data_IF_899235841339
#
_entry.id   IF_899235841339
#
_cell.length_a   1.000
_cell.length_b   1.000
_cell.length_c   1.000
_cell.angle_alpha   90.00
_cell.angle_beta   90.00
_cell.angle_gamma   90.00
#
_symmetry.space_group_name_H-M   'P 1'
#
loop_
_entity.id
_entity.type
_entity.pdbx_description
1 polymer ?
#
# COMPACT_ATOMS: atom_id res chain seq x y z
N UNK A 1 3.96 6.31 12.10
CA UNK A 1 4.82 7.25 12.02
C UNK A 1 4.90 8.62 12.14
N UNK A 2 5.41 9.17 13.07
CA UNK A 2 5.12 10.69 13.60
C UNK A 2 6.71 11.16 13.15
N UNK A 3 6.73 11.88 12.25
CA UNK A 3 8.22 12.74 11.71
C UNK A 3 7.91 14.04 11.74
N UNK A 4 8.94 14.57 13.01
CA UNK A 4 8.32 15.88 13.29
C UNK A 4 9.88 16.63 12.44
N UNK A 5 9.99 17.83 11.86
CA UNK A 5 11.03 18.60 11.12
C UNK A 5 11.58 19.05 11.74
N UNK A 6 11.75 19.70 13.34
CA UNK A 6 12.54 20.03 14.05
C UNK A 6 13.74 20.35 13.57
N UNK A 7 14.67 21.15 14.18
CA UNK A 7 15.98 21.82 13.37
C UNK A 7 16.66 21.18 13.27
N UNK A 8 16.89 19.72 13.51
CA UNK A 8 18.11 18.48 13.30
C UNK A 8 17.70 17.68 12.52
N UNK A 9 17.36 17.91 11.21
CA UNK A 9 16.39 16.89 10.36
C UNK A 9 16.72 15.44 9.65
N UNK A 10 16.67 14.08 9.73
CA UNK A 10 15.65 13.15 8.30
C UNK A 10 15.48 14.23 7.42
N UNK A 11 16.07 14.47 6.17
CA UNK A 11 15.67 15.46 4.98
C UNK A 11 14.70 14.66 4.60
N UNK A 12 15.56 12.98 4.03
CA UNK A 12 15.04 12.31 3.01
C UNK A 12 14.73 10.80 4.04
N UNK A 13 14.07 10.35 4.30
CA UNK A 13 13.07 9.12 4.59
C UNK A 13 13.12 7.88 3.59
N UNK A 14 12.77 7.27 3.69
CA UNK A 14 12.39 6.02 2.73
C UNK A 14 11.74 4.49 3.33
N UNK A 15 10.64 4.74 2.65
CA UNK A 15 9.50 3.12 3.03
C UNK A 15 9.24 1.79 2.04
N UNK A 16 9.93 1.02 1.95
CA UNK A 16 9.94 -0.28 1.01
C UNK A 16 9.50 -1.04 1.73
N UNK A 17 8.20 -1.70 1.29
CA UNK A 17 7.47 -2.92 1.36
C UNK A 17 6.74 -2.49 2.85
N UNK A 18 6.58 -1.44 3.56
CA UNK A 18 6.05 -1.28 4.44
C UNK A 18 4.37 -1.14 4.63
N UNK A 19 4.08 -1.48 5.56
CA UNK A 19 2.33 -0.75 5.90
C UNK A 19 2.14 0.20 7.16
N UNK A 20 2.01 1.39 6.61
CA UNK A 20 1.82 2.44 8.00
C UNK A 20 0.19 2.72 8.38
N UNK A 21 -0.16 2.00 9.04
CA UNK A 21 -1.88 1.90 9.96
C UNK A 21 -2.14 3.43 10.23
N UNK A 22 -1.21 4.17 10.59
CA UNK A 22 -1.77 5.73 11.46
C UNK A 22 -1.06 6.46 9.80
N UNK A 23 -1.44 7.79 10.42
CA UNK A 23 -0.73 8.72 9.89
C UNK A 23 0.32 8.88 9.49
N UNK A 24 1.01 9.13 8.30
CA UNK A 24 2.22 9.28 7.84
C UNK A 24 2.69 10.68 8.05
N UNK A 25 3.09 11.31 8.47
CA UNK A 25 3.47 12.74 9.08
C UNK A 25 4.69 13.08 8.64
N UNK A 26 5.06 14.22 7.81
CA UNK A 26 6.02 15.11 7.61
C UNK A 26 5.98 16.50 8.08
N UNK A 27 7.06 16.73 8.48
CA UNK A 27 7.65 18.07 9.28
C UNK A 27 7.41 19.06 8.29
N UNK A 28 8.34 20.27 8.62
CA UNK A 28 8.40 21.42 7.27
C UNK A 28 9.87 20.62 6.55
N UNK A 29 10.21 21.16 5.19
CA UNK A 29 11.11 20.70 4.60
C UNK A 29 12.11 19.34 4.50
N UNK A 30 11.07 18.68 4.61
CA UNK A 30 11.10 17.31 4.89
C UNK A 30 10.23 16.68 3.53
N UNK A 31 11.40 15.10 3.21
CA UNK A 31 10.45 14.43 2.32
C UNK A 31 10.93 12.84 2.90
N UNK A 32 9.73 12.16 1.64
CA UNK A 32 9.69 10.78 1.89
C UNK A 32 9.22 10.42 0.79
N UNK A 33 10.33 9.10 0.55
CA UNK A 33 9.69 8.13 -0.99
C UNK A 33 9.42 6.85 -0.47
N UNK A 34 8.40 6.64 -0.75
CA UNK A 34 7.35 5.23 -0.61
C UNK A 34 7.41 4.46 -1.28
N UNK A 35 7.76 2.89 -1.62
CA UNK A 35 7.98 1.82 -2.69
C UNK A 35 7.08 0.63 -2.19
N UNK A 36 6.16 0.39 -3.33
CA UNK A 36 5.54 -0.70 -2.77
C UNK A 36 4.66 -0.82 -0.95
N UNK A 37 4.35 -0.17 -0.86
CA UNK A 37 4.12 0.34 -0.03
C UNK A 37 2.82 0.57 0.05
N UNK A 38 2.08 0.01 1.62
CA UNK A 38 0.41 0.65 1.97
C UNK A 38 0.43 1.68 3.17
N UNK A 39 0.29 2.69 2.81
CA UNK A 39 -0.03 3.69 3.72
C UNK A 39 -1.22 5.02 4.34
N UNK A 40 -1.97 4.52 5.16
CA UNK A 40 -2.79 5.42 5.73
C UNK A 40 -2.72 7.12 6.09
N UNK A 41 -3.86 7.68 5.19
CA UNK A 41 -3.33 9.22 5.69
C UNK A 41 -2.11 9.93 5.58
N UNK A 42 -1.34 10.04 4.27
CA UNK A 42 -0.24 10.94 4.23
C UNK A 42 -0.63 12.10 4.15
N UNK A 43 0.52 12.95 5.52
CA UNK A 43 0.16 14.30 5.66
C UNK A 43 1.72 15.19 5.68
N UNK A 44 1.48 15.97 4.93
CA UNK A 44 2.43 16.95 4.92
C UNK A 44 2.09 18.37 5.55
N UNK A 45 2.94 18.83 6.30
CA UNK A 45 2.40 20.08 7.29
C UNK A 45 2.39 21.01 6.26
N UNK A 46 3.34 21.25 4.86
CA UNK A 46 3.22 22.27 4.43
C UNK A 46 3.73 22.16 2.89
N UNK A 47 3.76 23.11 1.92
CA UNK A 47 4.04 22.84 0.77
C UNK A 47 5.69 22.44 0.66
N UNK A 48 6.56 22.78 1.65
CA UNK A 48 8.03 22.67 1.45
C UNK A 48 8.21 21.45 1.88
N UNK A 49 7.56 20.23 1.98
CA UNK A 49 7.49 19.21 2.15
C UNK A 49 7.01 18.28 1.52
N UNK A 50 7.21 17.40 1.05
CA UNK A 50 6.73 16.20 -0.31
C UNK A 50 7.28 14.93 -0.04
N UNK A 51 5.89 13.91 -0.63
CA UNK A 51 6.25 12.51 -0.70
C UNK A 51 6.29 12.38 -2.44
N UNK A 52 7.33 11.52 -2.48
CA UNK A 52 6.96 10.61 -3.52
C UNK A 52 6.68 8.78 -3.59
N UNK A 53 5.35 8.66 -4.30
CA UNK A 53 4.87 7.58 -3.65
C UNK A 53 5.27 6.58 -5.33
N UNK A 54 5.59 5.44 -5.09
CA UNK A 54 5.67 4.55 -6.47
C UNK A 54 5.22 2.75 -5.69
N UNK A 55 4.25 2.69 -7.09
CA UNK A 55 3.55 1.26 -6.80
C UNK A 55 3.02 1.71 -5.29
N UNK A 56 2.29 2.17 -4.58
CA UNK A 56 1.65 2.28 -3.41
C UNK A 56 0.20 2.21 -3.43
N UNK A 57 -0.60 1.68 -2.39
CA UNK A 57 -1.48 1.67 -1.95
C UNK A 57 -1.72 2.95 -1.29
N UNK A 58 -2.68 3.52 -1.30
CA UNK A 58 -2.79 5.00 -0.56
C UNK A 58 -4.45 4.90 0.43
N UNK A 59 -4.82 5.01 1.38
CA UNK A 59 -5.72 4.83 1.92
C UNK A 59 -6.59 5.84 3.00
N UNK A 60 -7.70 6.47 3.19
CA UNK A 60 -7.82 7.30 3.37
C UNK A 60 -7.65 8.54 2.84
N UNK A 61 -7.49 9.80 4.00
CA UNK A 61 -7.27 11.30 3.30
C UNK A 61 -5.83 11.99 3.17
N UNK A 62 -6.68 11.93 1.37
CA UNK A 62 -4.76 12.30 1.18
C UNK A 62 -5.02 14.16 0.45
N UNK A 63 -6.11 14.74 1.27
CA UNK A 63 -5.81 16.11 1.23
C UNK A 63 -4.89 17.45 2.03
N UNK A 64 -3.41 16.40 2.54
CA UNK A 64 -2.75 17.38 2.62
C UNK A 64 -1.14 16.46 2.59
N UNK A 65 -1.29 15.66 1.18
CA UNK A 65 0.28 15.19 0.81
C UNK A 65 -0.06 16.58 -0.21
N UNK A 66 0.78 17.40 0.07
CA UNK A 66 1.03 18.79 -1.03
C UNK A 66 2.19 18.39 -1.66
N UNK A 67 2.92 19.45 -2.65
CA UNK A 67 3.63 19.13 -3.34
C UNK A 67 4.47 17.28 -4.18
N UNK A 68 3.49 16.63 -3.57
CA UNK A 68 3.64 15.17 -3.64
C UNK A 68 3.69 14.71 -5.12
N UNK A 69 4.45 13.58 -5.63
CA UNK A 69 3.75 12.73 -6.64
C UNK A 69 3.38 11.49 -6.57
N UNK A 70 2.77 10.60 -7.09
CA UNK A 70 2.54 9.31 -7.41
C UNK A 70 2.70 8.61 -9.15
N UNK A 71 3.05 7.72 -8.57
CA UNK A 71 2.98 6.62 -9.51
C UNK A 71 2.72 5.33 -9.81
N UNK A 72 1.91 4.90 -10.71
CA UNK A 72 1.60 3.60 -10.53
C UNK A 72 0.80 3.32 -9.15
N UNK A 73 0.15 3.97 -8.58
CA UNK A 73 -0.31 4.11 -7.45
C UNK A 73 -1.51 3.61 -7.41
N UNK A 74 -2.48 3.05 -6.07
CA UNK A 74 -4.02 3.28 -5.99
C UNK A 74 -4.44 3.69 -5.08
N UNK A 75 -4.73 4.64 -5.10
CA UNK A 75 -5.62 6.33 -3.98
C UNK A 75 -6.82 5.47 -4.17
N UNK A 76 -7.25 5.35 -2.43
CA UNK A 76 -8.67 5.52 -1.85
C UNK A 76 -9.20 6.70 -1.00
N UNK A 77 -9.19 7.46 -1.37
CA UNK A 77 -9.78 8.62 -0.27
C UNK A 77 -11.08 8.50 -0.38
N UNK A 78 -11.75 8.16 1.15
CA UNK A 78 -12.53 7.66 2.00
C UNK A 78 -13.61 8.74 2.25
N UNK A 79 -12.99 10.26 2.30
CA UNK A 79 -13.34 11.27 2.90
C UNK A 79 -13.93 12.13 2.04
N UNK A 80 -15.06 12.97 2.13
CA UNK A 80 -15.59 14.35 1.35
C UNK A 80 -14.98 15.37 1.33
N UNK A 81 -14.24 15.57 0.47
CA UNK A 81 -13.72 17.57 0.77
C UNK A 81 -12.25 17.22 0.44
N UNK A 82 -11.59 16.00 0.93
CA UNK A 82 -9.94 16.70 0.52
C UNK A 82 -9.29 16.12 -1.06
N UNK A 83 -8.84 17.38 -1.37
CA UNK A 83 -8.22 17.26 -2.85
C UNK A 83 -6.62 16.61 -2.50
N UNK A 84 -6.27 16.17 -3.49
CA UNK A 84 -4.85 16.12 -4.21
C UNK A 84 -4.76 17.27 -4.64
N UNK A 85 -3.74 18.36 -3.58
CA UNK A 85 -3.45 19.33 -4.68
C UNK A 85 -3.05 19.38 -5.90
N UNK A 86 -3.59 20.58 -6.59
CA UNK A 86 -3.21 20.79 -7.64
C UNK A 86 -1.83 21.31 -7.89
N UNK A 87 -0.53 21.24 -7.33
CA UNK A 87 0.66 21.13 -7.05
C UNK A 87 1.33 19.63 -7.11
N UNK A 88 0.69 18.28 -7.41
CA UNK A 88 1.06 17.24 -6.88
C UNK A 88 0.72 16.67 -8.44
N UNK A 89 1.33 15.50 -8.56
CA UNK A 89 1.72 14.94 -9.76
C UNK A 89 0.91 13.96 -10.12
N UNK A 90 0.23 12.91 -10.57
CA UNK A 90 -0.39 11.55 -10.95
C UNK A 90 0.02 10.79 -12.28
N UNK A 91 0.64 9.77 -12.62
CA UNK A 91 0.75 9.20 -13.05
C UNK A 91 0.49 7.41 -13.77
N UNK A 92 -0.62 7.39 -14.19
CA UNK A 92 -0.90 5.80 -14.52
C UNK A 92 -1.30 5.16 -13.07
N UNK A 93 -2.09 6.04 -12.13
CA UNK A 93 -2.66 5.93 -11.02
C UNK A 93 -4.28 5.28 -11.36
N UNK A 94 -4.91 4.73 -10.55
CA UNK A 94 -6.29 4.81 -9.98
C UNK A 94 -6.91 5.64 -8.71
N UNK A 95 -7.73 6.18 -9.08
CA UNK A 95 -8.45 6.82 -7.45
C UNK A 95 -9.82 6.28 -7.44
N UNK A 96 -9.82 5.92 -6.77
CA UNK A 96 -11.09 5.44 -5.71
C UNK A 96 -11.38 6.04 -5.28
N UNK A 97 -12.55 7.39 -5.66
CA UNK A 97 -12.95 8.52 -4.40
C UNK A 97 -14.12 8.20 -5.94
N UNK A 98 -15.44 8.88 -4.22
CA UNK A 98 -16.95 8.93 -5.20
C UNK A 98 -16.99 10.34 -5.80
N UNK A 99 -16.31 10.90 -5.70
CA UNK A 99 -16.09 12.43 -6.11
C UNK A 99 -14.63 13.01 -7.55
N UNK A 100 -14.58 12.63 -8.41
CA UNK A 100 -13.75 13.33 -9.58
C UNK A 100 -12.43 14.55 -8.99
N UNK A 101 -11.76 14.09 -7.88
CA UNK A 101 -10.90 15.01 -7.23
C UNK A 101 -9.41 15.30 -7.63
N UNK A 102 -8.57 14.24 -9.02
CA UNK A 102 -7.53 14.70 -10.02
C UNK A 102 -7.62 15.72 -10.80
N UNK A 103 -7.64 16.97 -9.83
CA UNK A 103 -8.18 18.40 -11.18
C UNK A 103 -6.12 18.42 -11.56
N UNK A 104 -6.11 18.00 -13.16
CA UNK A 104 -4.72 18.80 -13.30
C UNK A 104 -3.56 17.75 -13.00
N UNK A 105 -4.37 16.11 -13.31
CA UNK A 105 -3.37 15.26 -13.23
C UNK A 105 -3.20 14.58 -14.56
N UNK A 106 -2.15 14.37 -14.87
CA UNK A 106 -1.94 13.49 -15.87
C UNK A 106 -2.27 11.45 -15.96
N UNK A 107 -2.86 10.94 -16.71
CA UNK A 107 -3.06 9.87 -16.26
C UNK A 107 -3.85 9.07 -15.53
N UNK A 108 -4.20 9.96 -14.93
CA UNK A 108 -5.44 9.34 -13.83
C UNK A 108 -6.39 8.70 -13.81
N UNK A 109 -6.96 7.39 -13.67
CA UNK A 109 -7.54 6.85 -14.02
C UNK A 109 -8.99 6.88 -12.87
N UNK A 110 -10.08 7.39 -12.61
CA UNK A 110 -10.85 7.79 -11.81
C UNK A 110 -11.88 6.67 -12.06
N UNK A 111 -12.26 5.71 -10.27
CA UNK A 111 -13.10 4.54 -10.39
C UNK A 111 -14.20 5.29 -9.16
N UNK A 112 -15.24 4.44 -9.71
CA UNK A 112 -16.54 4.89 -8.45
C UNK A 112 -16.35 3.83 -7.12
N UNK A 113 -16.70 4.31 -5.56
CA UNK A 113 -15.88 3.16 -4.89
C UNK A 113 -17.47 1.81 -5.35
N UNK A 114 -18.31 1.51 -6.13
CA UNK A 114 -18.57 0.68 -6.62
C UNK A 114 -18.13 -0.29 -7.00
N UNK A 115 -16.97 -0.36 -7.83
CA UNK A 115 -15.89 -0.94 -8.41
C UNK A 115 -14.85 -1.03 -7.96
N UNK A 116 -14.94 -1.08 -6.48
CA UNK A 116 -13.77 -1.71 -5.98
C UNK A 116 -13.55 -3.88 -5.99
N UNK A 117 -14.86 -3.91 -5.89
CA UNK A 117 -15.50 -5.35 -6.09
C UNK A 117 -14.72 -5.86 -7.50
N UNK A 118 -14.45 -5.50 -8.51
CA UNK A 118 -14.57 -5.62 -9.56
C UNK A 118 -12.49 -5.29 -9.36
N UNK A 119 -11.61 -4.55 -9.11
CA UNK A 119 -10.91 -4.32 -8.41
C UNK A 119 -10.03 -5.13 -8.16
N UNK A 120 -10.33 -5.68 -6.84
CA UNK A 120 -9.63 -6.25 -6.03
C UNK A 120 -10.22 -7.72 -5.83
N UNK A 121 -8.95 -9.21 -6.11
CA UNK A 121 -9.82 -10.61 -6.00
C UNK A 121 -10.08 -10.41 -3.97
N UNK A 122 -10.11 -9.56 -3.30
CA UNK A 122 -10.42 -9.69 -1.98
C UNK A 122 -11.01 -8.34 -1.70
N UNK A 123 -12.15 -8.30 -1.59
CA UNK A 123 -12.63 -6.87 -1.14
C UNK A 123 -14.27 -7.22 -0.19
N UNK A 124 -13.86 -6.92 0.99
CA UNK A 124 -14.93 -7.26 2.48
C UNK A 124 -16.32 -6.09 2.23
N UNK A 125 -16.18 -5.87 1.18
CA UNK A 125 -17.25 -4.36 1.30
C UNK A 125 -16.96 -3.05 2.16
N UNK A 126 -17.23 -2.20 1.23
CA UNK A 126 -17.28 -0.69 2.02
C UNK A 126 -15.84 -0.27 1.79
N UNK A 127 -15.34 1.27 2.26
CA UNK A 127 -14.17 1.46 1.76
C UNK A 127 -12.75 0.83 2.01
N UNK A 128 -11.85 0.96 1.40
CA UNK A 128 -10.55 -0.01 1.82
C UNK A 128 -10.14 0.58 3.27
N UNK A 129 -10.08 -0.86 3.94
CA UNK A 129 -8.74 0.13 5.39
C UNK A 129 -8.11 -1.18 5.49
N UNK A 130 -7.03 -1.04 6.00
CA UNK A 130 -5.97 -1.65 7.05
C UNK A 130 -5.87 -2.96 7.85
N UNK A 131 -7.05 -3.81 7.41
CA UNK A 131 -7.62 -5.21 7.84
C UNK A 131 -6.60 -6.31 7.07
N UNK A 132 -5.95 -6.85 8.18
CA UNK A 132 -5.32 -8.19 7.82
C UNK A 132 -5.78 -8.77 6.42
N UNK A 133 -6.89 -8.98 6.13
CA UNK A 133 -7.62 -9.56 5.29
C UNK A 133 -7.51 -9.06 3.88
N UNK A 134 -7.28 -7.61 3.73
CA UNK A 134 -7.12 -7.34 2.53
C UNK A 134 -5.70 -7.28 1.96
N UNK A 135 -5.34 -7.66 1.44
CA UNK A 135 -4.53 -7.93 0.54
C UNK A 135 -4.04 -6.97 -0.81
N UNK A 136 -4.68 -6.28 -1.24
CA UNK A 136 -4.44 -5.45 -2.25
C UNK A 136 -4.55 -5.61 -3.50
N UNK A 137 -4.18 -7.43 -4.03
CA UNK A 137 -4.21 -7.95 -4.89
C UNK A 137 -5.26 -7.35 -5.80
N UNK A 138 -5.04 -7.13 -7.31
CA UNK A 138 -5.91 -6.92 -8.58
C UNK A 138 -6.67 -7.93 -9.21
N UNK A 139 -7.45 -8.43 -9.45
CA UNK A 139 -7.96 -9.26 -10.30
C UNK A 139 -7.10 -9.25 -11.54
N UNK A 140 -7.32 -10.63 -12.23
CA UNK A 140 -6.48 -10.55 -13.28
C UNK A 140 -6.95 -9.60 -14.80
N UNK A 141 -8.44 -9.26 -15.03
CA UNK A 141 -8.79 -8.17 -15.48
C UNK A 141 -7.89 -6.91 -15.31
N UNK A 142 -8.18 -6.45 -14.44
CA UNK A 142 -7.72 -5.15 -13.49
C UNK A 142 -6.26 -5.20 -13.82
N UNK A 143 -5.62 -5.73 -13.40
CA UNK A 143 -3.83 -6.42 -13.69
C UNK A 143 -4.04 -6.16 -14.95
N UNK A 144 -4.45 -6.38 -16.29
CA UNK A 144 -4.06 -6.05 -17.46
C UNK A 144 -4.69 -4.62 -18.14
N UNK A 145 -5.64 -4.43 -17.30
CA UNK A 145 -6.35 -3.27 -17.59
C UNK A 145 -5.68 -1.91 -17.15
N UNK A 146 -5.08 -1.79 -16.09
CA UNK A 146 -4.33 -1.29 -15.57
C UNK A 146 -2.61 -1.26 -15.11
N UNK A 147 -1.98 -1.00 -16.30
CA UNK A 147 -0.69 -0.96 -16.28
C UNK A 147 -0.09 0.23 -16.07
N UNK A 148 0.79 0.01 -15.05
CA UNK A 148 1.94 1.31 -14.81
C UNK A 148 2.54 1.68 -16.07
N UNK A 149 3.52 2.68 -15.77
CA UNK A 149 4.31 3.20 -16.56
C UNK A 149 5.44 2.45 -17.04
N UNK A 150 5.59 1.41 -16.05
CA UNK A 150 6.63 0.23 -16.33
C UNK A 150 6.17 -1.02 -17.01
N UNK A 151 5.25 -0.90 -17.74
CA UNK A 151 3.95 -2.24 -17.88
C UNK A 151 3.87 -3.00 -16.96
N UNK A 152 4.08 -3.17 -15.58
CA UNK A 152 3.83 -3.66 -14.97
C UNK A 152 2.39 -3.27 -13.98
N UNK A 153 1.75 -4.20 -13.20
CA UNK A 153 0.66 -3.59 -12.74
C UNK A 153 0.76 -2.47 -11.64
N UNK A 154 -0.48 -1.76 -11.35
CA UNK A 154 -0.28 -0.51 -10.65
C UNK A 154 -0.35 -1.14 -8.83
N UNK A 155 -0.24 -0.66 -8.17
CA UNK A 155 -0.16 -0.94 -6.83
C UNK A 155 1.21 -1.81 -6.24
N UNK A 156 0.52 -2.23 -4.96
CA UNK A 156 1.67 -2.78 -4.13
C UNK A 156 2.56 -3.80 -4.87
N UNK A 157 1.83 -4.70 -6.03
CA UNK A 157 2.08 -6.26 -6.59
C UNK A 157 3.21 -5.85 -7.96
N UNK A 158 3.04 -4.17 -7.70
CA UNK A 158 3.69 -3.93 -9.56
C UNK A 158 4.88 -3.27 -9.52
N UNK A 159 5.89 -2.78 -10.30
CA UNK A 159 7.25 -2.02 -10.39
C UNK A 159 8.63 -3.47 -10.43
N UNK A 160 9.50 -2.65 -9.69
CA UNK A 160 10.76 -3.48 -10.38
C UNK A 160 11.24 -4.24 -9.01
N UNK A 161 10.23 -4.16 -7.58
CA UNK A 161 10.37 -4.68 -5.94
C UNK A 161 8.68 -5.01 -5.67
N UNK A 162 8.17 -5.65 -6.43
CA UNK A 162 6.86 -6.23 -6.28
C UNK A 162 6.67 -6.54 -4.74
N UNK A 163 5.90 -6.49 -3.95
CA UNK A 163 5.32 -7.04 -3.10
C UNK A 163 5.00 -8.55 -3.27
N UNK A 164 5.92 -9.38 -2.06
CA UNK A 164 5.91 -10.98 -2.43
C UNK A 164 5.33 -11.35 -0.90
N UNK A 165 3.76 -11.84 -1.13
CA UNK A 165 3.48 -12.06 0.17
C UNK A 165 3.85 -13.45 0.69
N UNK A 166 4.52 -14.20 0.00
CA UNK A 166 4.98 -15.55 0.19
C UNK A 166 6.46 -15.29 1.11
N UNK A 167 6.29 -16.08 2.48
CA UNK A 167 6.96 -15.79 3.13
C UNK A 167 8.73 -16.28 2.66
N UNK A 168 9.87 -15.80 2.38
CA UNK A 168 11.12 -15.99 2.28
C UNK A 168 11.72 -17.15 2.99
N UNK A 169 11.21 -17.52 3.67
CA UNK A 169 11.71 -18.16 5.13
C UNK A 169 10.82 -19.85 4.89
N UNK A 170 11.44 -20.54 5.31
CA UNK A 170 10.29 -21.64 5.53
C UNK A 170 9.76 -21.81 6.26
N UNK A 171 8.45 -21.95 5.82
CA UNK A 171 7.18 -22.06 6.92
C UNK A 171 6.94 -23.53 7.17
N UNK A 172 6.00 -23.36 8.81
CA UNK A 172 5.75 -24.75 8.77
C UNK A 172 3.84 -25.16 8.50
N UNK A 173 4.10 -25.81 7.91
CA UNK A 173 2.89 -26.06 7.47
C UNK A 173 1.70 -26.56 8.11
N UNK A 174 2.47 -27.99 8.68
CA UNK A 174 2.05 -29.09 9.50
C UNK A 174 3.36 -29.29 10.97
N UNK A 175 2.19 -29.13 11.97
CA UNK A 175 2.71 -29.73 13.51
C UNK A 175 1.54 -30.35 14.28
N UNK A 176 1.76 -31.22 14.35
CA UNK A 176 1.32 -32.44 14.85
C UNK A 176 2.30 -32.79 16.27
N UNK A 177 1.72 -32.52 17.11
CA UNK A 177 2.43 -33.46 18.51
C UNK A 177 1.18 -34.12 19.27
N UNK A 178 1.90 -35.56 19.47
CA UNK A 178 0.87 -36.67 20.07
C UNK A 178 0.77 -35.79 21.37
N UNK A 179 -0.29 -35.83 21.92
CA UNK A 179 -0.44 -35.38 23.13
C UNK A 179 0.03 -36.52 24.70
N UNK A 180 0.55 -37.84 24.58
CA UNK A 180 1.13 -38.55 25.43
C UNK A 180 2.29 -39.36 24.52
N UNK A 181 2.62 -39.83 25.55
CA UNK A 181 4.21 -40.81 24.71
C UNK A 181 3.72 -41.98 24.77
N UNK A 182 4.60 -42.62 23.78
CA UNK A 182 4.59 -44.33 23.32
C UNK A 182 5.14 -44.50 25.17
N UNK A 183 4.55 -46.47 25.13
CA UNK A 183 4.90 -46.96 26.27
C UNK A 183 6.71 -46.98 26.12
N UNK A 184 7.45 -47.09 25.01
CA UNK A 184 9.00 -46.21 25.28
C UNK A 184 9.73 -45.09 25.50
N UNK A 185 8.42 -43.82 26.27
CA UNK A 185 8.52 -43.10 26.27
C UNK A 185 8.81 -41.74 25.01
N UNK A 186 8.62 -42.50 24.22
CA UNK A 186 9.21 -41.65 22.88
C UNK A 186 7.73 -40.92 22.55
N UNK A 187 7.68 -39.40 22.25
CA UNK A 187 6.41 -37.95 21.98
C UNK A 187 6.76 -38.78 20.03
N UNK A 188 5.82 -38.74 19.42
CA UNK A 188 5.58 -38.69 18.09
C UNK A 188 5.44 -37.21 18.06
N UNK A 189 6.30 -36.52 17.14
CA UNK A 189 6.24 -35.43 16.17
C UNK A 189 6.24 -35.67 14.82
N UNK A 190 5.31 -34.45 14.31
CA UNK A 190 5.16 -34.84 12.44
C UNK A 190 4.83 -32.97 11.96
N UNK A 191 6.31 -33.10 11.56
CA UNK A 191 6.22 -31.45 10.89
C UNK A 191 6.85 -31.55 9.56
N UNK A 192 5.92 -30.57 9.10
CA UNK A 192 5.92 -30.45 7.32
C UNK A 192 6.11 -28.98 7.80
N UNK A 193 7.18 -28.74 6.60
CA UNK A 193 8.16 -27.45 6.44
C UNK A 193 8.19 -27.17 4.87
N UNK A 194 7.42 -25.80 4.07
CA UNK A 194 7.74 -25.74 3.12
C UNK A 194 8.55 -24.59 3.01
N UNK A 195 9.77 -24.65 1.99
CA UNK A 195 10.36 -23.55 1.41
C UNK A 195 9.98 -22.49 0.12
N UNK A 196 10.08 -21.49 0.29
CA UNK A 196 9.28 -21.16 -1.02
C UNK A 196 10.44 -21.37 -2.06
N UNK A 197 10.51 -21.36 -3.21
CA UNK A 197 11.43 -21.70 -4.08
C UNK A 197 11.95 -20.53 -5.24
#
# INVERSE_FOLDING_TARGET
MYYDGGSSVLKDASFIHCRIAEELRLGENCSASCVNSVIQAPYSTNSTSNFEFINCCLIGDMGRAYSSSFKNCIISDNENGHYINSSCTAYNCICLTANNYFRNITNATNKSLTEYATLFKTYPGGPLTLLDSETFQLTDAAKTQYLGTDGTEVGIYGGNLPFDPTPSNPQITKCNVAAKSTADGKLSVDIEVNAAE
#
